data_IF_981262744237
#
_entry.id   IF_981262744237
#
_cell.length_a   1.000
_cell.length_b   1.000
_cell.length_c   1.000
_cell.angle_alpha   90.00
_cell.angle_beta   90.00
_cell.angle_gamma   90.00
#
_symmetry.space_group_name_H-M   'P 1'
#
loop_
_entity.id
_entity.type
_entity.pdbx_description
1 polymer ?
#
# COMPACT_ATOMS: atom_id res chain seq x y z
N UNK A 1 4.24 -4.97 8.00
CA UNK A 1 4.03 -6.58 7.74
C UNK A 1 4.69 -7.01 7.03
N UNK A 2 5.94 -7.94 7.06
CA UNK A 2 6.60 -8.81 6.34
C UNK A 2 5.28 -9.91 5.29
N UNK A 3 5.09 -9.06 4.32
CA UNK A 3 4.46 -9.99 3.25
C UNK A 3 5.04 -11.44 3.26
N UNK A 4 4.24 -12.35 4.23
CA UNK A 4 4.64 -13.50 4.07
C UNK A 4 5.65 -14.24 3.24
N UNK A 5 7.42 -13.85 3.85
CA UNK A 5 8.24 -14.50 2.64
C UNK A 5 8.27 -14.89 1.61
N UNK A 6 8.03 -14.42 0.10
CA UNK A 6 8.21 -15.11 -0.77
C UNK A 6 7.16 -15.59 -1.52
N UNK A 7 5.61 -15.82 -0.90
CA UNK A 7 4.46 -16.97 -1.32
C UNK A 7 2.98 -15.80 -1.12
N UNK A 8 3.00 -14.35 -2.27
CA UNK A 8 1.48 -14.03 -2.39
C UNK A 8 0.33 -15.03 -1.86
N UNK A 9 0.47 -16.45 -2.59
CA UNK A 9 -0.79 -17.21 -2.90
C UNK A 9 -1.46 -17.95 -1.39
N UNK A 10 -0.21 -18.01 -0.20
CA UNK A 10 -0.47 -18.51 0.96
C UNK A 10 -1.16 -17.17 1.53
N UNK A 11 -0.25 -15.89 1.47
CA UNK A 11 -0.94 -14.75 2.36
C UNK A 11 -2.44 -14.62 1.58
N UNK A 12 -2.69 -14.53 0.52
CA UNK A 12 -4.65 -14.69 -0.13
C UNK A 12 -4.82 -15.69 0.24
N UNK A 13 -4.89 -16.93 0.70
CA UNK A 13 -5.61 -17.87 1.41
C UNK A 13 -5.77 -17.56 2.84
N UNK A 14 -4.90 -17.49 3.70
CA UNK A 14 -5.13 -16.75 5.23
C UNK A 14 -6.04 -15.56 4.88
N UNK A 15 -5.87 -14.55 4.31
CA UNK A 15 -6.77 -13.09 4.26
C UNK A 15 -8.36 -13.53 3.90
N UNK A 16 -8.15 -14.37 2.54
CA UNK A 16 -9.87 -14.82 2.44
C UNK A 16 -10.43 -15.72 3.59
N UNK A 17 -10.08 -16.89 4.13
CA UNK A 17 -10.13 -17.60 5.18
C UNK A 17 -10.96 -16.24 6.31
N UNK A 18 -9.98 -15.21 6.61
CA UNK A 18 -10.33 -14.00 7.29
C UNK A 18 -11.07 -13.79 7.17
N UNK A 19 -11.30 -13.06 6.13
CA UNK A 19 -12.90 -12.26 5.14
C UNK A 19 -13.99 -12.91 5.37
N UNK A 20 -13.78 -13.80 5.35
CA UNK A 20 -15.52 -15.09 4.99
C UNK A 20 -15.50 -15.34 6.95
N UNK A 21 -14.88 -15.46 7.89
CA UNK A 21 -15.07 -15.40 9.33
C UNK A 21 -15.30 -14.33 9.90
N UNK A 22 -14.80 -13.19 9.42
CA UNK A 22 -15.14 -11.82 9.56
C UNK A 22 -16.57 -11.29 8.86
N UNK A 23 -16.60 -11.45 8.13
CA UNK A 23 -18.29 -11.42 7.29
C UNK A 23 -19.25 -12.52 8.24
N UNK A 24 -19.01 -13.65 8.19
CA UNK A 24 -19.77 -14.69 9.54
C UNK A 24 -19.85 -13.58 10.99
N UNK A 25 -18.84 -12.65 11.45
CA UNK A 25 -19.37 -12.84 12.82
C UNK A 25 -19.84 -11.02 12.38
N UNK A 26 -20.11 -10.59 11.56
CA UNK A 26 -20.56 -8.94 10.77
C UNK A 26 -19.04 -8.04 12.04
N UNK A 27 -18.03 -8.35 11.74
CA UNK A 27 -16.55 -7.80 12.33
C UNK A 27 -16.02 -6.13 11.19
N UNK A 28 -16.69 -5.58 11.07
CA UNK A 28 -16.47 -4.76 9.98
C UNK A 28 -15.17 -3.81 10.38
N UNK A 29 -14.75 -3.50 11.40
CA UNK A 29 -13.20 -3.35 11.55
C UNK A 29 -12.18 -3.91 11.00
N UNK A 30 -12.05 -5.10 11.57
CA UNK A 30 -11.12 -5.87 11.32
C UNK A 30 -11.25 -6.35 9.63
N UNK A 31 -12.52 -6.67 9.16
CA UNK A 31 -12.79 -6.94 7.69
C UNK A 31 -12.10 -5.74 6.49
N UNK A 32 -12.29 -4.38 6.95
CA UNK A 32 -11.88 -3.56 6.35
C UNK A 32 -10.28 -3.73 6.60
N UNK A 33 -9.34 -3.56 6.90
CA UNK A 33 -8.16 -4.01 7.14
C UNK A 33 -7.76 -5.26 6.00
N UNK A 34 -8.28 -6.28 6.51
CA UNK A 34 -8.37 -7.43 6.09
C UNK A 34 -8.69 -7.42 4.49
N UNK A 35 -9.27 -6.73 3.77
CA UNK A 35 -10.03 -6.03 2.80
C UNK A 35 -8.41 -5.30 1.67
N UNK A 36 -8.39 -4.63 2.78
CA UNK A 36 -6.76 -3.10 1.84
C UNK A 36 -6.00 -4.38 2.17
N UNK A 37 -5.52 -5.78 2.78
CA UNK A 37 -4.01 -6.56 2.70
C UNK A 37 -4.56 -7.40 1.82
N UNK A 38 -5.33 -7.82 0.96
CA UNK A 38 -5.99 -8.97 0.49
C UNK A 38 -5.81 -8.40 -1.00
N UNK A 39 -6.22 -7.10 -0.80
CA UNK A 39 -5.76 -6.02 -2.12
C UNK A 39 -4.33 -5.76 -2.65
N UNK A 40 -3.58 -5.56 -1.27
CA UNK A 40 -2.06 -5.16 -2.27
C UNK A 40 -1.67 -6.70 -2.58
N UNK A 41 -2.09 -8.01 -1.58
CA UNK A 41 -1.71 -8.93 -2.15
C UNK A 41 -1.73 -9.63 -3.30
N UNK A 42 -3.56 -9.73 -3.45
CA UNK A 42 -3.91 -9.43 -5.20
C UNK A 42 -3.19 -8.40 -6.25
N UNK A 43 -2.81 -7.44 -5.85
CA UNK A 43 -2.06 -6.49 -6.71
C UNK A 43 -0.99 -6.89 -7.29
N UNK A 44 -0.12 -7.80 -5.94
CA UNK A 44 1.64 -8.14 -6.39
C UNK A 44 1.47 -9.38 -7.24
N UNK A 45 0.02 -10.29 -6.99
CA UNK A 45 -0.07 -10.98 -8.05
C UNK A 45 -0.63 -10.90 -9.59
N UNK A 46 -0.63 -9.29 -10.17
CA UNK A 46 -0.99 -8.89 -10.76
C UNK A 46 -3.01 -8.56 -11.46
N UNK A 47 -3.34 -9.17 -10.55
CA UNK A 47 -5.00 -9.11 -10.47
C UNK A 47 -5.53 -7.66 -9.90
N UNK A 48 -5.37 -6.88 -10.95
CA UNK A 48 -5.72 -5.30 -10.61
C UNK A 48 -6.94 -4.87 -10.48
N UNK A 49 -7.95 -5.92 -11.41
CA UNK A 49 -9.78 -5.49 -10.60
C UNK A 49 -10.07 -6.05 -9.23
N UNK A 50 -9.50 -6.96 -9.07
CA UNK A 50 -9.79 -7.57 -7.96
C UNK A 50 -9.13 -6.85 -7.22
N UNK A 51 -7.95 -6.58 -6.85
CA UNK A 51 -7.43 -5.26 -5.93
C UNK A 51 -8.18 -4.30 -5.74
N UNK A 52 -8.75 -3.53 -7.29
CA UNK A 52 -9.64 -2.81 -7.17
C UNK A 52 -10.63 -3.04 -5.76
N UNK A 53 -11.79 -4.14 -6.32
CA UNK A 53 -12.90 -4.42 -5.89
C UNK A 53 -12.52 -4.55 -4.20
N UNK A 54 -11.66 -5.00 -3.85
CA UNK A 54 -11.36 -4.91 -2.64
C UNK A 54 -10.90 -3.96 -1.52
N UNK A 55 -10.61 -3.00 -2.16
CA UNK A 55 -10.01 -1.33 -2.10
C UNK A 55 -11.15 -0.89 -1.35
N UNK A 56 -12.66 -1.38 -2.59
CA UNK A 56 -13.70 -0.49 -1.94
C UNK A 56 -14.80 -1.28 -1.07
N UNK A 57 -14.25 -2.93 -0.49
CA UNK A 57 -15.16 -3.24 0.37
C UNK A 57 -14.12 -2.95 1.68
N UNK A 58 -12.98 -2.52 1.51
CA UNK A 58 -12.04 -2.33 2.83
C UNK A 58 -12.64 -0.67 2.92
N UNK A 59 -12.97 0.22 2.28
CA UNK A 59 -13.88 1.40 2.61
C UNK A 59 -15.13 1.43 2.74
N UNK A 60 -15.96 0.49 2.34
CA UNK A 60 -17.40 0.40 2.86
C UNK A 60 -17.33 -0.22 4.25
N UNK A 61 -16.62 -1.02 4.70
CA UNK A 61 -16.71 -1.61 5.61
C UNK A 61 -15.97 -0.95 6.98
N UNK A 62 -14.80 0.01 6.28
CA UNK A 62 -13.71 0.46 7.63
C UNK A 62 -14.65 1.85 7.67
N UNK A 63 -13.60 2.89 8.88
CA UNK A 63 -14.05 3.72 9.47
C UNK A 63 -13.14 5.01 8.99
N UNK A 64 -13.20 6.34 8.51
CA UNK A 64 -12.89 6.89 8.21
C UNK A 64 -11.48 7.65 8.98
N UNK A 65 -11.62 7.07 10.16
CA UNK A 65 -10.73 7.45 11.57
C UNK A 65 -9.75 6.64 11.04
N UNK A 66 -9.62 5.01 10.69
CA UNK A 66 -8.75 4.67 10.76
C UNK A 66 -7.32 4.42 9.39
N UNK A 67 -6.61 5.38 10.12
CA UNK A 67 -5.42 5.94 9.25
C UNK A 67 -4.46 4.85 8.59
N UNK A 68 -4.19 4.07 9.24
CA UNK A 68 -3.70 2.59 8.23
C UNK A 68 -3.88 2.17 6.86
N UNK A 69 -5.88 1.61 7.41
CA UNK A 69 -6.56 0.97 6.30
C UNK A 69 -6.82 2.27 5.19
N UNK A 70 -7.09 3.33 5.51
CA UNK A 70 -7.45 4.82 4.74
C UNK A 70 -6.35 4.91 4.06
N UNK A 71 -5.20 4.57 4.20
CA UNK A 71 -3.81 4.97 3.61
C UNK A 71 -3.58 3.83 3.03
N UNK A 72 -3.87 2.44 3.17
CA UNK A 72 -3.03 1.58 2.93
C UNK A 72 -4.12 1.46 0.96
N UNK A 73 -5.65 1.31 1.34
CA UNK A 73 -6.86 1.11 0.28
C UNK A 73 -6.15 2.11 -0.54
N UNK A 74 -6.44 3.82 -0.14
CA UNK A 74 -5.73 4.49 -1.14
C UNK A 74 -4.26 4.27 -1.95
N UNK A 75 -3.33 3.45 -1.37
CA UNK A 75 -2.54 3.49 -1.87
C UNK A 75 -2.32 2.46 -2.62
N UNK A 76 -2.89 1.46 -2.88
CA UNK A 76 -3.07 0.23 -3.30
C UNK A 76 -4.47 0.45 -4.53
N UNK A 77 -5.14 1.27 -4.55
CA UNK A 77 -5.86 1.91 -5.37
C UNK A 77 -5.04 3.22 -6.64
N UNK A 78 -3.89 3.43 -5.85
CA UNK A 78 -3.82 4.75 -6.84
C UNK A 78 -2.33 3.35 -7.92
N UNK A 79 -2.10 2.76 -7.30
CA UNK A 79 -1.02 1.63 -8.48
C UNK A 79 -1.95 0.95 -9.14
N UNK A 80 -3.30 0.98 -8.98
CA UNK A 80 -3.90 0.17 -10.07
C UNK A 80 -4.24 1.19 -11.10
N UNK A 81 -4.39 2.21 -10.23
CA UNK A 81 -4.70 2.87 -11.52
C UNK A 81 -3.14 3.91 -12.66
N UNK A 82 -2.50 3.79 -11.50
CA UNK A 82 -0.84 4.09 -12.43
C UNK A 82 -0.69 2.83 -13.85
N UNK A 83 -1.29 1.46 -13.21
CA UNK A 83 -0.92 0.26 -14.06
C UNK A 83 -1.98 0.33 -15.31
N UNK A 84 -3.06 1.16 -14.82
CA UNK A 84 -3.67 1.42 -16.46
C UNK A 84 -3.60 2.61 -17.21
N UNK A 85 -2.46 2.94 -16.46
CA UNK A 85 -2.07 4.44 -17.20
C UNK A 85 -3.01 5.85 -16.64
N UNK A 86 -4.09 5.40 -15.87
CA UNK A 86 -4.29 6.70 -15.40
C UNK A 86 -3.42 7.73 -14.56
N UNK A 87 -2.66 7.82 -14.83
CA UNK A 87 -1.21 8.67 -13.72
C UNK A 87 -1.81 9.47 -13.07
N UNK A 88 -2.75 10.76 -13.84
CA UNK A 88 -3.03 12.07 -13.07
C UNK A 88 -3.92 11.17 -11.42
N UNK A 89 -4.83 10.55 -11.79
CA UNK A 89 -5.90 10.31 -10.89
C UNK A 89 -5.03 9.17 -9.81
N UNK A 90 -3.95 8.33 -10.29
CA UNK A 90 -3.20 7.77 -9.45
C UNK A 90 -2.50 9.03 -8.58
N UNK A 91 -1.78 9.84 -9.17
CA UNK A 91 -0.87 10.83 -8.35
C UNK A 91 -1.87 11.29 -7.54
N UNK A 92 -3.15 11.93 -7.79
CA UNK A 92 -3.76 12.14 -6.31
C UNK A 92 -4.13 11.36 -5.87
N UNK A 93 -4.76 10.32 -5.78
CA UNK A 93 -4.64 9.14 -4.67
C UNK A 93 -3.54 8.81 -3.83
N UNK A 94 -2.26 8.80 -4.84
CA UNK A 94 -1.30 8.08 -3.63
C UNK A 94 -0.98 9.10 -3.17
N UNK A 95 -1.19 10.59 -3.72
CA UNK A 95 -0.81 11.83 -2.48
C UNK A 95 -1.66 12.06 -1.18
N UNK A 96 -3.11 12.04 -1.01
CA UNK A 96 -3.97 11.31 0.00
C UNK A 96 -3.58 10.67 0.41
N UNK A 97 -3.22 9.47 0.18
CA UNK A 97 -2.43 8.85 1.04
C UNK A 97 -1.04 9.32 2.21
N UNK A 98 -0.20 9.50 1.51
CA UNK A 98 1.03 10.61 1.77
C UNK A 98 0.50 11.63 3.07
N UNK A 99 -0.62 12.19 2.90
CA UNK A 99 -1.75 13.22 3.30
C UNK A 99 -1.95 13.02 4.88
N UNK A 100 -2.55 11.52 4.73
CA UNK A 100 -3.31 10.86 6.06
C UNK A 100 -2.18 10.43 6.75
N UNK A 101 -0.95 10.01 6.41
CA UNK A 101 0.49 8.90 7.00
C UNK A 101 1.15 10.00 7.82
N UNK A 102 1.25 11.29 6.92
CA UNK A 102 1.85 12.68 7.59
C UNK A 102 1.84 13.10 8.72
N UNK A 103 0.85 13.05 9.03
CA UNK A 103 0.77 13.42 10.66
C UNK A 103 0.42 12.05 11.80
N UNK A 104 0.80 11.16 11.36
CA UNK A 104 0.76 9.67 12.10
C UNK A 104 2.14 9.33 12.72
N UNK A 105 1.86 9.21 13.93
CA UNK A 105 3.35 8.33 14.61
C UNK A 105 3.77 6.50 14.10
N UNK A 106 3.41 6.73 13.12
CA UNK A 106 3.15 4.92 12.05
C UNK A 106 4.59 5.50 11.52
N UNK A 107 5.71 5.25 11.57
CA UNK A 107 6.96 6.19 10.74
C UNK A 107 7.06 5.00 9.73
N UNK A 108 6.88 3.55 10.14
CA UNK A 108 6.75 2.19 9.06
C UNK A 108 5.69 2.67 8.00
N UNK A 109 4.64 2.62 8.36
CA UNK A 109 3.87 3.22 7.65
C UNK A 109 3.47 4.14 6.64
N UNK A 110 4.38 5.27 6.50
CA UNK A 110 4.76 6.42 6.49
C UNK A 110 5.64 6.18 4.89
N UNK A 111 6.81 5.08 5.25
CA UNK A 111 7.77 4.78 4.99
C UNK A 111 7.17 3.86 3.39
N UNK A 112 6.14 2.80 3.82
CA UNK A 112 5.62 2.16 3.15
C UNK A 112 4.57 3.12 1.83
N UNK A 113 3.98 3.63 2.63
CA UNK A 113 3.49 4.95 1.55
C UNK A 113 4.02 5.65 0.47
N UNK A 114 5.03 5.86 1.11
CA UNK A 114 6.38 6.56 0.83
C UNK A 114 7.14 5.86 -1.06
N UNK A 115 6.99 4.59 -0.50
CA UNK A 115 7.57 2.96 -1.59
C UNK A 115 6.17 3.20 -2.95
N UNK A 116 4.92 3.34 -2.00
CA UNK A 116 4.05 3.18 -3.31
C UNK A 116 3.59 4.43 -3.98
N UNK A 117 3.87 5.92 -3.66
CA UNK A 117 3.99 6.90 -4.16
C UNK A 117 5.34 6.83 -5.10
N UNK A 118 6.34 6.07 -4.64
CA UNK A 118 7.76 5.96 -5.81
C UNK A 118 7.31 4.73 -6.54
N UNK A 119 6.65 3.60 -6.76
CA UNK A 119 6.15 2.93 -7.83
C UNK A 119 5.03 4.12 -8.53
N UNK A 120 4.13 4.47 -8.05
CA UNK A 120 3.33 4.88 -9.00
C UNK A 120 3.63 6.15 -9.93
N UNK A 121 4.75 6.89 -9.58
CA UNK A 121 5.90 7.91 -10.48
C UNK A 121 6.42 6.74 -11.00
N UNK A 122 6.94 6.29 -10.92
CA UNK A 122 7.62 5.22 -11.98
C UNK A 122 6.76 4.49 -13.37
N UNK A 123 5.72 4.42 -12.87
CA UNK A 123 4.44 3.99 -13.76
C UNK A 123 4.17 4.88 -14.93
N UNK A 124 3.87 6.06 -14.30
CA UNK A 124 3.92 7.60 -14.68
C UNK A 124 5.28 8.03 -15.90
N UNK A 125 6.37 7.28 -15.82
CA UNK A 125 7.52 7.82 -16.29
C UNK A 125 8.18 9.22 -15.66
N UNK A 126 7.70 9.71 -13.78
CA UNK A 126 7.94 10.76 -13.41
C UNK A 126 9.25 9.70 -12.61
N UNK A 127 10.48 9.73 -13.05
CA UNK A 127 11.65 9.48 -12.72
C UNK A 127 11.84 10.03 -11.03
N UNK A 128 12.51 11.39 -11.30
CA UNK A 128 12.52 12.15 -10.18
C UNK A 128 11.78 11.93 -9.19
N UNK A 129 10.77 12.18 -9.39
CA UNK A 129 9.51 12.18 -8.25
C UNK A 129 9.79 10.63 -8.01
N UNK A 130 10.10 9.40 -8.56
CA UNK A 130 10.04 8.15 -7.81
C UNK A 130 11.35 8.26 -6.71
N UNK A 131 12.63 8.89 -7.21
CA UNK A 131 14.10 8.50 -6.39
C UNK A 131 13.65 9.62 -5.63
N UNK A 132 12.54 10.65 -4.98
CA UNK A 132 12.78 11.29 -4.18
C UNK A 132 11.90 11.03 -3.12
N UNK A 133 10.80 10.12 -3.66
CA UNK A 133 9.63 9.21 -2.87
C UNK A 133 10.82 8.38 -1.96
N UNK A 134 11.41 7.12 -3.25
CA UNK A 134 12.18 6.40 -2.19
C UNK A 134 13.18 6.78 -0.95
N UNK A 135 13.30 8.60 -1.20
CA UNK A 135 14.82 8.95 -0.38
C UNK A 135 13.76 8.70 0.85
N UNK A 136 12.31 9.93 0.70
CA UNK A 136 11.52 9.72 1.64
C UNK A 136 11.45 8.86 2.45
N UNK A 137 10.93 7.91 1.89
CA UNK A 137 10.83 6.07 2.56
C UNK A 137 12.21 5.70 3.04
N UNK A 138 12.90 6.00 2.68
CA UNK A 138 14.23 5.45 3.70
C UNK A 138 14.48 6.13 4.70
N UNK A 139 14.39 7.40 5.00
CA UNK A 139 14.47 8.34 6.03
C UNK A 139 13.43 7.93 7.01
N UNK A 140 12.32 7.58 6.51
CA UNK A 140 11.49 7.11 7.53
C UNK A 140 11.39 5.60 8.43
N UNK A 141 12.89 4.84 7.35
CA UNK A 141 12.80 3.42 7.94
C UNK A 141 14.29 3.67 8.67
N UNK A 142 15.07 4.20 8.32
CA UNK A 142 16.03 4.72 8.98
C UNK A 142 15.70 5.44 10.43
N UNK A 143 14.97 6.66 10.54
CA UNK A 143 14.20 7.44 12.09
C UNK A 143 13.80 5.85 12.74
N UNK A 144 13.18 5.20 11.95
CA UNK A 144 12.45 3.85 12.62
C UNK A 144 13.03 2.85 13.69
N UNK A 145 14.27 2.92 12.85
CA UNK A 145 15.24 1.75 13.04
C UNK A 145 15.07 0.45 11.60
N UNK A 146 14.19 0.09 11.10
CA UNK A 146 13.89 -0.77 10.37
C UNK A 146 15.21 -0.67 9.06
N UNK A 147 15.82 -1.58 9.40
CA UNK A 147 16.83 -1.85 8.82
C UNK A 147 16.68 -2.51 7.84
N UNK A 148 15.90 -3.82 7.64
CA UNK A 148 15.54 -4.28 6.15
C UNK A 148 14.70 -3.89 5.27
N UNK A 149 13.66 -2.50 5.71
CA UNK A 149 12.62 -2.00 4.69
C UNK A 149 14.15 -0.86 4.26
N UNK A 150 14.64 -0.39 5.32
CA UNK A 150 15.82 0.44 4.39
C UNK A 150 16.55 0.15 3.32
N UNK A 151 17.01 -1.04 4.40
CA UNK A 151 17.94 -1.63 2.82
C UNK A 151 16.84 -1.72 1.27
N UNK A 152 15.93 -2.58 1.43
CA UNK A 152 14.97 -2.55 0.29
C UNK A 152 14.54 -1.02 -0.59
N UNK A 153 14.46 -0.14 0.24
CA UNK A 153 14.44 1.31 -0.50
C UNK A 153 15.41 1.80 -0.79
N UNK A 154 16.76 1.09 -0.46
CA UNK A 154 18.22 1.84 -1.10
C UNK A 154 18.86 1.04 -2.21
N UNK A 155 17.96 -0.08 -2.58
CA UNK A 155 18.26 -1.05 -3.51
C UNK A 155 17.35 -0.06 -4.65
N UNK A 156 16.54 0.37 -3.92
CA UNK A 156 15.27 0.64 -5.10
C UNK A 156 15.83 1.75 -5.74
N UNK A 157 16.50 2.84 -4.48
CA UNK A 157 17.42 3.72 -5.13
C UNK A 157 18.44 3.53 -6.45
N UNK A 158 19.15 2.93 -5.94
CA UNK A 158 20.17 2.23 -6.65
C UNK A 158 19.76 2.24 -8.41
N UNK A 159 18.36 1.24 -8.58
CA UNK A 159 18.22 0.99 -9.27
C UNK A 159 17.47 1.99 -10.64
N UNK A 160 17.30 3.12 -9.98
CA UNK A 160 16.53 3.90 -10.38
C UNK A 160 18.30 5.19 -10.99
N UNK A 161 19.38 4.73 -11.26
CA UNK A 161 20.50 5.37 -11.26
C UNK A 161 20.97 4.67 -12.92
#
# INVERSE_FOLDING_TARGET
MEMLAGDPSAAERHHRDALEELERMGEKGYLSTTAAQLGEVVYVQGRFDEAESLTRMSEEAGSPDDVSTQSQLRAVRAKVLARRGRTHEANALVLEAVAIVANSDFIDNQGDVYLDRAEVAELGGQKDEAAAARQQALECYERKGNLVSAERARRLLAETG
#
